data_IF_648581174262
#
_entry.id   IF_648581174262
#
_cell.length_a   1.000
_cell.length_b   1.000
_cell.length_c   1.000
_cell.angle_alpha   90.00
_cell.angle_beta   90.00
_cell.angle_gamma   90.00
#
_symmetry.space_group_name_H-M   'P 1'
#
loop_
_entity.id
_entity.type
_entity.pdbx_description
1 polymer ?
#
# COMPACT_ATOMS: atom_id res chain seq x y z
N UNK A 1 -14.09 -1.49 -18.64
CA UNK A 1 -13.45 -2.09 -17.58
C UNK A 1 -11.54 -2.17 -18.55
N UNK A 2 -11.06 -1.02 -17.55
CA UNK A 2 -9.51 -0.75 -17.71
C UNK A 2 -8.57 -2.02 -18.03
N UNK A 3 -7.59 -2.55 -19.03
CA UNK A 3 -6.82 -3.80 -18.57
C UNK A 3 -5.34 -3.14 -18.90
N UNK A 4 -4.58 -4.40 -18.70
CA UNK A 4 -2.41 -4.36 -18.74
C UNK A 4 -2.02 -3.58 -17.83
N UNK A 5 -0.93 -2.98 -17.88
CA UNK A 5 -0.60 -2.11 -17.39
C UNK A 5 -0.68 -0.56 -16.85
N UNK A 6 -0.04 0.18 -15.80
CA UNK A 6 -0.44 1.36 -15.38
C UNK A 6 0.58 1.96 -16.83
N UNK A 7 0.21 2.98 -17.02
CA UNK A 7 1.38 3.57 -18.51
C UNK A 7 1.91 4.60 -17.66
N UNK A 8 3.33 4.75 -17.77
CA UNK A 8 3.85 5.69 -16.73
C UNK A 8 3.91 6.87 -17.44
N UNK A 9 3.13 7.22 -18.47
CA UNK A 9 2.55 8.60 -18.74
C UNK A 9 1.52 9.11 -17.56
N UNK A 10 1.31 8.52 -16.38
CA UNK A 10 0.73 8.87 -15.24
C UNK A 10 1.66 9.70 -14.52
N UNK A 11 2.96 9.83 -14.98
CA UNK A 11 3.91 10.74 -13.97
C UNK A 11 3.62 12.15 -14.50
N UNK A 12 3.04 12.51 -15.63
CA UNK A 12 2.48 13.48 -16.62
C UNK A 12 2.32 14.32 -15.79
N UNK A 13 0.76 14.11 -14.67
CA UNK A 13 -0.32 14.10 -13.55
C UNK A 13 0.76 14.87 -12.81
N UNK A 14 1.18 15.93 -12.43
CA UNK A 14 2.41 16.00 -11.44
C UNK A 14 1.05 16.73 -9.94
N UNK A 15 0.32 17.54 -10.67
CA UNK A 15 -0.79 17.75 -9.81
C UNK A 15 -2.11 16.52 -8.87
N UNK A 16 -1.74 15.77 -9.59
CA UNK A 16 -2.62 14.63 -9.04
C UNK A 16 -2.82 14.21 -7.93
N UNK A 17 -3.51 13.95 -6.96
CA UNK A 17 -3.56 13.90 -5.10
C UNK A 17 -4.10 12.30 -5.38
N UNK A 18 -5.49 11.99 -6.21
CA UNK A 18 -6.13 10.87 -5.63
C UNK A 18 -5.93 10.29 -6.53
N UNK A 19 -5.58 8.61 -6.70
CA UNK A 19 -5.36 7.76 -7.55
C UNK A 19 -6.35 6.63 -7.76
N UNK A 20 -7.80 6.60 -8.50
CA UNK A 20 -8.86 5.46 -7.99
C UNK A 20 -8.88 4.54 -9.38
N UNK A 21 -8.52 3.43 -9.37
CA UNK A 21 -8.00 2.78 -10.53
C UNK A 21 -8.56 1.31 -10.38
N UNK A 22 -9.40 0.88 -8.63
CA UNK A 22 -10.01 -0.06 -8.15
C UNK A 22 -11.05 -0.21 -9.48
N UNK A 23 -10.98 -2.09 -9.12
CA UNK A 23 -12.24 -2.79 -9.59
C UNK A 23 -12.32 -2.59 -10.88
N UNK A 24 -10.45 -3.22 -11.54
CA UNK A 24 -10.81 -3.53 -12.73
C UNK A 24 -9.77 -4.25 -13.17
N UNK A 25 -9.10 -4.83 -14.22
CA UNK A 25 -8.63 -5.97 -15.29
C UNK A 25 -7.02 -5.06 -15.00
N UNK A 26 -6.52 -4.53 -14.60
CA UNK A 26 -4.93 -4.00 -14.26
C UNK A 26 -4.05 -4.99 -14.22
N UNK A 27 -2.82 -4.97 -14.75
CA UNK A 27 -1.64 -6.31 -14.44
C UNK A 27 -0.19 -5.41 -14.57
N UNK A 28 0.85 -6.17 -14.47
CA UNK A 28 2.18 -5.83 -14.58
C UNK A 28 3.03 -5.05 -13.22
N UNK A 29 2.08 -5.81 -12.00
CA UNK A 29 2.21 -5.13 -10.67
C UNK A 29 1.72 -3.41 -9.96
N UNK A 30 2.04 -3.13 -8.96
CA UNK A 30 2.22 -1.42 -8.70
C UNK A 30 3.97 -1.02 -9.09
N UNK A 31 3.98 0.19 -10.43
CA UNK A 31 4.92 0.45 -10.97
C UNK A 31 5.54 1.39 -9.85
N UNK A 32 7.09 1.03 -10.43
CA UNK A 32 8.21 1.94 -9.29
C UNK A 32 7.82 3.33 -9.74
N UNK A 33 7.18 3.88 -10.57
CA UNK A 33 6.73 5.01 -11.17
C UNK A 33 5.97 6.23 -9.84
N UNK A 34 5.10 5.24 -9.90
CA UNK A 34 4.07 5.66 -8.67
C UNK A 34 5.09 6.41 -7.59
N UNK A 35 5.96 6.05 -7.23
CA UNK A 35 6.91 6.30 -6.10
C UNK A 35 7.52 8.23 -6.26
N UNK A 36 7.16 8.52 -7.92
CA UNK A 36 7.67 9.40 -8.26
C UNK A 36 6.65 10.50 -7.93
N UNK A 37 5.22 10.01 -7.79
CA UNK A 37 4.26 11.16 -8.23
C UNK A 37 3.67 11.53 -6.53
N UNK A 38 4.70 12.36 -6.20
CA UNK A 38 5.01 13.16 -5.09
C UNK A 38 3.89 13.43 -4.51
N UNK A 39 2.45 14.04 -4.71
CA UNK A 39 1.91 14.71 -4.32
C UNK A 39 0.38 13.80 -4.37
N UNK A 40 0.77 12.93 -4.42
CA UNK A 40 -0.36 11.54 -3.87
C UNK A 40 -0.61 11.15 -2.93
N UNK A 41 -1.77 11.45 -2.73
CA UNK A 41 -2.39 11.07 -1.24
C UNK A 41 -3.22 9.98 -1.22
N UNK A 42 -3.55 9.46 -2.20
CA UNK A 42 -5.04 8.24 -2.33
C UNK A 42 -4.26 7.47 -3.55
N UNK A 43 -4.14 6.07 -2.90
CA UNK A 43 -4.06 4.82 -3.81
C UNK A 43 -5.61 4.16 -3.51
N UNK A 44 -6.09 4.25 -4.51
CA UNK A 44 -6.98 2.77 -4.77
C UNK A 44 -6.64 1.41 -6.21
N UNK A 45 -6.31 1.00 -6.02
CA UNK A 45 -5.42 -0.36 -6.71
C UNK A 45 -6.59 -1.77 -6.86
N UNK A 46 -7.39 -1.82 -5.96
CA UNK A 46 -7.95 -3.23 -5.15
C UNK A 46 -9.07 -3.46 -6.58
N UNK A 47 -8.80 -5.07 -6.35
CA UNK A 47 -9.52 -5.55 -7.32
C UNK A 47 -9.39 -5.38 -8.64
N UNK A 48 -7.70 -6.12 -8.83
CA UNK A 48 -7.06 -5.95 -10.02
C UNK A 48 -6.49 -6.77 -9.75
N UNK A 49 -5.77 -7.39 -11.39
CA UNK A 49 -4.89 -8.59 -11.35
C UNK A 49 -3.62 -8.22 -11.13
N UNK A 50 -2.86 -7.10 -10.42
CA UNK A 50 -1.74 -6.63 -10.28
C UNK A 50 -0.44 -7.68 -10.29
N UNK A 51 -0.66 -8.51 -9.19
CA UNK A 51 0.34 -9.74 -8.60
C UNK A 51 1.88 -8.84 -8.52
N UNK A 52 2.69 -9.62 -8.08
CA UNK A 52 4.29 -9.06 -8.06
C UNK A 52 4.16 -9.08 -6.67
N UNK A 53 4.93 -7.67 -6.02
CA UNK A 53 5.23 -7.00 -4.61
C UNK A 53 5.10 -5.73 -5.05
N UNK A 54 5.24 -4.88 -4.17
CA UNK A 54 5.11 -3.93 -3.14
C UNK A 54 6.48 -2.87 -3.84
N UNK A 55 6.41 -1.89 -4.80
CA UNK A 55 7.81 -1.36 -4.83
C UNK A 55 8.35 -0.84 -3.45
N UNK A 56 9.47 -0.51 -3.82
CA UNK A 56 10.34 0.04 -2.52
C UNK A 56 9.64 1.68 -2.49
N UNK A 57 10.17 2.01 -3.67
CA UNK A 57 9.64 3.63 -4.64
C UNK A 57 8.45 4.38 -3.55
N UNK A 58 7.30 2.99 -3.13
CA UNK A 58 6.38 3.71 -2.45
C UNK A 58 6.71 4.40 -1.24
N UNK A 59 7.86 3.94 -0.48
CA UNK A 59 7.85 4.61 0.42
C UNK A 59 8.44 6.48 0.32
N UNK A 60 8.74 7.02 -1.02
CA UNK A 60 8.67 8.16 -1.44
C UNK A 60 7.15 8.98 -1.40
N UNK A 61 5.96 8.95 -1.04
CA UNK A 61 5.53 9.41 -1.13
C UNK A 61 4.75 10.03 0.35
N UNK A 62 5.43 10.79 0.15
CA UNK A 62 5.43 11.40 1.55
C UNK A 62 3.87 12.09 1.69
N UNK A 63 2.99 12.88 0.90
CA UNK A 63 1.55 13.09 1.64
C UNK A 63 0.28 11.63 1.38
N UNK A 64 1.27 10.62 1.23
CA UNK A 64 0.02 9.73 1.27
C UNK A 64 -0.74 9.14 2.46
N UNK A 65 -1.82 9.06 2.39
CA UNK A 65 -3.16 8.93 3.44
C UNK A 65 -3.58 8.01 3.35
N UNK A 66 -3.85 7.20 1.96
CA UNK A 66 -4.81 6.32 1.76
C UNK A 66 -4.31 5.00 1.08
N UNK A 67 -3.74 4.09 1.42
CA UNK A 67 -3.03 3.08 0.14
C UNK A 67 -4.13 2.24 0.65
N UNK A 68 -4.70 1.67 -0.52
CA UNK A 68 -5.81 0.55 -0.86
C UNK A 68 -5.41 -0.48 -1.99
N UNK A 69 -5.22 -2.03 -1.74
CA UNK A 69 -4.90 -2.32 -2.73
C UNK A 69 -5.49 -3.96 -2.50
N UNK A 70 -6.54 -3.96 -2.00
CA UNK A 70 -7.31 -5.42 -1.67
C UNK A 70 -7.69 -6.00 -3.23
N UNK A 71 -7.34 -7.87 -2.49
CA UNK A 71 -7.48 -8.35 -3.59
C UNK A 71 -6.90 -8.54 -4.94
N UNK A 72 -5.59 -7.75 -4.46
CA UNK A 72 -4.79 -7.69 -6.43
C UNK A 72 -3.93 -8.32 -6.33
N UNK A 73 -3.82 -10.06 -5.97
CA UNK A 73 -3.17 -11.17 -5.81
C UNK A 73 -1.61 -10.18 -5.34
N UNK A 74 -1.13 -9.91 -5.08
CA UNK A 74 0.29 -9.18 -4.59
C UNK A 74 0.78 -10.13 -3.68
N UNK A 75 1.77 -10.67 -3.88
CA UNK A 75 3.13 -11.40 -3.22
C UNK A 75 4.08 -11.07 -2.50
N UNK A 76 5.02 -11.98 -1.85
CA UNK A 76 6.20 -11.55 -1.35
C UNK A 76 6.08 -11.04 -0.16
N UNK A 77 7.19 -10.57 0.77
CA UNK A 77 7.18 -10.21 2.06
C UNK A 77 6.96 -8.55 1.75
N UNK A 78 6.11 -7.84 3.20
CA UNK A 78 5.57 -6.46 2.97
C UNK A 78 7.12 -6.17 3.73
N UNK A 79 7.62 -4.82 2.73
CA UNK A 79 8.84 -4.05 2.88
C UNK A 79 9.21 -3.49 3.75
N UNK A 80 10.07 -3.08 4.64
CA UNK A 80 10.19 -2.25 5.60
C UNK A 80 10.31 -0.59 5.01
N UNK A 81 10.62 -0.04 4.09
CA UNK A 81 10.72 0.87 3.05
C UNK A 81 9.12 1.51 3.05
N UNK A 82 7.89 0.50 3.54
CA UNK A 82 6.32 1.35 3.82
C UNK A 82 6.19 1.95 5.03
N UNK A 83 7.11 1.91 6.48
CA UNK A 83 7.30 2.59 7.10
C UNK A 83 7.69 4.16 6.63
N UNK A 84 7.77 4.97 5.56
CA UNK A 84 8.52 6.06 5.29
C UNK A 84 7.21 6.91 5.06
N UNK A 85 6.00 5.71 5.03
CA UNK A 85 4.82 6.77 4.37
C UNK A 85 4.18 7.65 6.13
N UNK A 86 4.91 8.59 6.41
CA UNK A 86 4.54 8.80 7.67
C UNK A 86 3.37 9.97 7.50
N UNK A 87 2.56 9.73 6.60
CA UNK A 87 1.26 10.46 6.96
C UNK A 87 -0.07 9.60 6.32
N UNK A 88 0.60 8.30 6.44
CA UNK A 88 -0.47 7.34 6.06
C UNK A 88 -1.78 7.22 7.33
N UNK A 89 -2.92 7.14 7.22
CA UNK A 89 -4.42 6.81 7.81
C UNK A 89 -4.88 5.74 7.63
N UNK A 90 -4.95 5.15 6.65
CA UNK A 90 -5.38 4.15 6.18
C UNK A 90 -4.22 3.07 5.45
N UNK A 91 -4.52 1.70 5.76
CA UNK A 91 -3.33 0.53 5.00
C UNK A 91 -4.92 -0.49 4.77
N UNK A 92 -5.15 -1.01 3.18
CA UNK A 92 -5.62 -1.89 3.40
C UNK A 92 -4.71 -2.78 2.33
N UNK A 93 -4.22 -3.92 2.40
CA UNK A 93 -3.66 -4.93 1.78
C UNK A 93 -4.38 -6.22 1.85
N UNK A 94 -5.96 -6.39 2.46
CA UNK A 94 -6.65 -7.16 2.67
C UNK A 94 -6.77 -8.75 1.64
N UNK A 95 -7.11 -9.76 1.43
CA UNK A 95 -7.28 -10.67 0.05
C UNK A 95 -6.05 -10.32 -0.77
N UNK A 96 -4.78 -10.73 -0.41
CA UNK A 96 -3.58 -10.91 -1.10
C UNK A 96 -2.76 -12.43 -0.71
N UNK A 97 -1.97 -12.69 -1.68
CA UNK A 97 -0.47 -13.53 -1.43
C UNK A 97 0.17 -13.19 -0.49
N UNK A 98 0.41 -12.09 0.19
CA UNK A 98 1.89 -11.42 0.94
C UNK A 98 1.85 -12.76 2.10
N UNK A 99 3.15 -12.85 2.36
CA UNK A 99 3.79 -13.69 3.12
C UNK A 99 4.79 -13.48 4.05
N UNK A 100 5.28 -14.31 4.99
CA UNK A 100 6.54 -13.88 6.29
C UNK A 100 5.57 -12.54 7.35
N UNK A 101 6.68 -12.11 8.16
CA UNK A 101 6.34 -11.61 9.25
C UNK A 101 6.11 -10.01 8.22
N UNK A 102 4.91 -9.10 9.10
CA UNK A 102 5.79 -7.49 9.07
C UNK A 102 6.67 -7.32 10.10
N UNK A 103 6.86 -6.23 9.01
CA UNK A 103 7.99 -5.33 9.64
C UNK A 103 7.74 -4.56 10.48
N UNK A 104 8.74 -4.31 11.82
CA UNK A 104 8.65 -3.96 12.64
C UNK A 104 8.74 -2.22 12.56
N UNK A 105 9.20 -1.94 11.50
CA UNK A 105 9.26 -0.21 10.77
C UNK A 105 7.59 0.19 10.98
N UNK A 106 6.60 -0.87 10.55
CA UNK A 106 5.46 -0.09 10.46
C UNK A 106 4.72 0.59 11.89
N UNK A 107 5.56 0.06 12.94
CA UNK A 107 5.30 0.64 14.07
C UNK A 107 5.47 2.41 14.59
N UNK A 108 6.31 2.92 13.10
CA UNK A 108 6.46 4.39 12.98
C UNK A 108 5.93 5.01 12.48
N UNK A 109 4.33 4.54 11.81
CA UNK A 109 3.61 5.00 11.76
C UNK A 109 2.31 5.71 12.09
N UNK A 110 2.53 6.97 12.90
CA UNK A 110 1.85 7.02 14.01
C UNK A 110 0.94 7.81 13.82
N UNK A 111 0.27 7.86 12.74
CA UNK A 111 -0.80 8.44 11.72
C UNK A 111 -2.14 7.44 11.69
N UNK A 112 -1.59 6.23 11.67
CA UNK A 112 -2.22 5.11 11.42
C UNK A 112 -3.53 4.96 12.05
N UNK A 113 -4.78 5.04 11.58
CA UNK A 113 -6.17 4.90 12.16
C UNK A 113 -6.71 3.30 11.71
N UNK A 114 -6.70 2.63 10.67
CA UNK A 114 -6.92 1.63 10.23
C UNK A 114 -5.89 0.97 9.66
N UNK A 115 -5.46 -0.28 9.73
CA UNK A 115 -4.77 -1.51 9.02
C UNK A 115 -5.14 -2.58 9.08
N UNK A 116 -5.46 -2.90 7.48
CA UNK A 116 -5.89 -4.09 7.16
C UNK A 116 -5.03 -5.21 6.56
N UNK A 117 -4.90 -6.36 6.99
CA UNK A 117 -4.13 -7.30 6.10
C UNK A 117 -4.73 -8.57 6.44
N UNK A 118 -5.84 -9.20 6.53
CA UNK A 118 -6.32 -9.99 7.10
C UNK A 118 -6.63 -10.96 5.48
N UNK A 119 -6.80 -12.17 5.03
CA UNK A 119 -6.90 -12.90 4.37
C UNK A 119 -5.36 -13.07 3.36
N UNK A 120 -4.50 -13.16 3.87
CA UNK A 120 -3.48 -13.38 3.29
C UNK A 120 -2.51 -14.72 3.98
N UNK A 121 -1.12 -14.38 3.41
CA UNK A 121 -0.14 -15.54 3.89
C UNK A 121 0.65 -15.41 4.73
N UNK A 122 0.63 -14.61 6.05
CA UNK A 122 1.01 -13.77 6.83
C UNK A 122 1.48 -14.64 7.76
N UNK A 123 2.93 -14.53 8.37
CA UNK A 123 2.83 -15.67 10.09
C UNK A 123 4.02 -14.84 10.69
N UNK A 124 3.61 -15.42 12.49
CA UNK A 124 4.57 -14.55 13.28
C UNK A 124 3.67 -13.92 14.25
N UNK A 125 4.23 -12.58 14.58
CA UNK A 125 3.61 -11.95 15.60
C UNK A 125 3.09 -10.37 15.13
N UNK A 126 2.24 -10.03 15.23
CA UNK A 126 2.33 -8.52 15.58
C UNK A 126 3.11 -7.94 15.79
N UNK A 127 4.14 -6.57 15.69
CA UNK A 127 4.82 -5.97 15.86
C UNK A 127 4.54 -5.12 17.20
N UNK A 128 4.68 -5.44 18.44
CA UNK A 128 4.35 -5.19 19.57
C UNK A 128 4.63 -3.59 19.70
N UNK A 129 5.55 -3.09 18.84
CA UNK A 129 5.35 -1.45 19.20
C UNK A 129 4.38 -0.43 18.14
N UNK A 130 3.53 -1.17 17.88
CA UNK A 130 2.35 -1.18 17.05
C UNK A 130 1.34 -0.55 17.91
N UNK A 131 1.32 -1.32 19.23
CA UNK A 131 0.02 -0.83 20.25
C UNK A 131 0.76 0.36 20.76
N UNK A 132 1.92 0.75 20.67
CA UNK A 132 2.72 1.80 21.48
C UNK A 132 2.48 3.33 20.83
N UNK A 133 2.65 3.03 19.67
CA UNK A 133 3.07 3.87 18.71
C UNK A 133 1.93 4.24 17.33
N UNK A 134 0.96 3.53 17.43
CA UNK A 134 -0.21 4.23 16.49
C UNK A 134 -1.44 4.53 17.62
N UNK A 135 -0.99 5.20 18.24
CA UNK A 135 -2.15 6.35 19.57
C UNK A 135 -3.70 6.50 18.53
N UNK A 136 -3.92 6.43 17.34
CA UNK A 136 -4.85 6.70 16.84
C UNK A 136 -5.91 5.39 15.77
N UNK A 137 -5.24 4.41 16.50
CA UNK A 137 -5.81 3.01 16.04
C UNK A 137 -6.65 2.96 16.12
N UNK A 138 -8.02 2.90 15.49
CA UNK A 138 -9.44 2.20 15.66
C UNK A 138 -9.80 1.13 14.90
N UNK A 139 -9.38 0.26 14.07
CA UNK A 139 -9.23 -0.74 13.24
C UNK A 139 -7.66 -1.42 13.12
N UNK A 140 -7.70 -2.86 13.11
CA UNK A 140 -6.95 -3.75 12.70
C UNK A 140 -6.80 -4.94 12.47
#
# INVERSE_FOLDING_TARGET
MLAGPMPSSLTCAAALQVLHLGSNNLTGGVPEFLGNMSQNRVHDLGRNTLGGHLPTSLGSLRFMQWLAITGARLARALLPELGRLRNVCFVDLSENNLAGRLPSMLAVLRRTREFRASSNKLTGHLPRAIFANWPKLKSL
#
